data_IF_828811125048
#
_entry.id   IF_828811125048
#
_cell.length_a   1.000
_cell.length_b   1.000
_cell.length_c   1.000
_cell.angle_alpha   90.00
_cell.angle_beta   90.00
_cell.angle_gamma   90.00
#
_symmetry.space_group_name_H-M   'P 1'
#
loop_
_entity.id
_entity.type
_entity.pdbx_description
1 polymer ?
#
# COMPACT_ATOMS: atom_id res chain seq x y z
N UNK A 1 -2.62 -24.24 -16.84
CA UNK A 1 -2.30 -23.35 -15.78
C UNK A 1 -1.23 -23.94 -15.18
N UNK A 2 -0.45 -22.97 -15.07
CA UNK A 2 0.72 -22.30 -14.41
C UNK A 2 0.29 -22.11 -13.15
N UNK A 3 0.68 -23.05 -12.06
CA UNK A 3 0.83 -22.59 -11.06
C UNK A 3 1.71 -21.86 -10.69
N UNK A 4 1.47 -20.46 -9.79
CA UNK A 4 2.60 -19.81 -9.43
C UNK A 4 3.34 -20.68 -8.33
N UNK A 5 4.53 -20.44 -8.56
CA UNK A 5 5.47 -20.57 -7.22
C UNK A 5 4.27 -19.74 -6.10
N UNK A 6 4.51 -21.06 -4.85
CA UNK A 6 3.89 -20.24 -3.78
C UNK A 6 4.82 -19.94 -2.89
N UNK A 7 5.03 -18.70 -2.47
CA UNK A 7 5.80 -18.11 -1.85
C UNK A 7 5.45 -18.64 -0.10
N UNK A 8 6.25 -19.27 0.37
CA UNK A 8 6.56 -19.67 1.58
C UNK A 8 6.83 -18.65 2.54
N UNK A 9 6.56 -18.38 3.48
CA UNK A 9 6.43 -17.70 4.76
C UNK A 9 8.15 -18.25 5.13
N UNK A 10 8.46 -19.15 4.95
CA UNK A 10 10.06 -18.92 5.56
C UNK A 10 11.10 -19.19 4.81
N UNK A 11 10.72 -18.17 3.61
CA UNK A 11 11.92 -17.76 2.81
C UNK A 11 12.23 -16.51 2.48
N UNK A 12 10.97 -15.14 3.36
CA UNK A 12 11.26 -14.32 3.65
C UNK A 12 12.25 -13.65 4.49
N UNK A 13 13.24 -12.88 4.14
CA UNK A 13 14.22 -12.43 5.39
C UNK A 13 13.43 -11.36 5.48
N UNK A 14 13.61 -11.55 7.25
CA UNK A 14 13.25 -10.19 8.04
C UNK A 14 13.63 -8.70 7.92
N UNK A 15 12.40 -8.07 7.45
CA UNK A 15 12.31 -6.43 7.25
C UNK A 15 12.93 -5.68 8.43
N UNK A 16 14.41 -5.23 8.17
CA UNK A 16 14.55 -4.16 9.47
C UNK A 16 13.69 -2.85 9.52
N UNK A 17 12.82 -2.44 10.44
CA UNK A 17 12.18 -1.67 10.25
C UNK A 17 12.50 -0.68 10.80
N UNK A 18 13.63 0.47 10.19
CA UNK A 18 14.30 2.04 10.36
C UNK A 18 13.26 2.76 10.55
N UNK A 19 11.92 2.67 11.97
CA UNK A 19 11.27 3.72 12.12
C UNK A 19 10.94 3.28 13.15
N UNK A 20 11.02 4.34 14.52
CA UNK A 20 10.75 3.75 15.94
C UNK A 20 8.92 4.10 16.32
N UNK A 21 8.85 2.50 15.57
CA UNK A 21 7.24 2.25 16.63
C UNK A 21 7.56 0.33 17.05
N UNK A 22 8.44 0.68 18.27
CA UNK A 22 8.41 -1.16 18.93
C UNK A 22 6.88 -1.20 18.94
N UNK A 23 5.96 -1.81 17.80
CA UNK A 23 4.81 -2.50 17.99
C UNK A 23 5.10 -4.15 18.19
N UNK A 24 5.15 -4.60 19.87
CA UNK A 24 5.11 -5.74 19.79
C UNK A 24 5.13 -6.97 18.93
N UNK A 25 5.27 -7.42 18.53
CA UNK A 25 4.90 -8.86 17.00
C UNK A 25 3.42 -9.49 18.02
N UNK A 26 2.31 -8.95 17.04
CA UNK A 26 0.90 -9.21 17.45
C UNK A 26 0.15 -7.95 18.09
N UNK A 27 0.88 -6.56 18.51
CA UNK A 27 -0.24 -5.32 18.80
C UNK A 27 -0.53 -4.85 17.62
N UNK A 28 -2.13 -4.82 17.05
CA UNK A 28 -2.17 -3.78 15.93
C UNK A 28 -1.89 -2.75 16.16
N UNK A 29 -1.39 -1.68 15.47
CA UNK A 29 -1.51 -0.38 15.63
C UNK A 29 -2.81 0.52 15.78
N UNK A 30 -2.98 1.25 16.89
CA UNK A 30 -4.39 1.71 17.24
C UNK A 30 -4.80 2.44 16.15
N UNK A 31 -6.09 2.01 15.91
CA UNK A 31 -7.02 2.34 15.00
C UNK A 31 -7.33 3.93 14.74
N UNK A 32 -6.87 4.81 13.63
CA UNK A 32 -7.12 6.40 13.75
C UNK A 32 -8.37 6.87 13.93
N UNK A 33 -9.56 5.79 13.85
CA UNK A 33 -10.88 5.79 13.13
C UNK A 33 -11.70 5.44 14.06
N UNK A 34 -13.21 5.97 14.19
CA UNK A 34 -13.79 5.28 15.82
C UNK A 34 -14.06 4.55 15.83
N UNK A 35 -14.15 3.93 17.09
CA UNK A 35 -14.41 2.01 17.40
C UNK A 35 -16.08 1.51 16.49
N UNK A 36 -16.92 3.09 16.62
CA UNK A 36 -18.36 2.62 15.82
C UNK A 36 -18.15 2.11 14.46
N UNK A 37 -17.06 3.28 14.18
CA UNK A 37 -17.26 3.45 12.59
C UNK A 37 -16.41 1.86 12.51
N UNK A 38 -15.18 1.34 13.11
CA UNK A 38 -14.62 0.42 12.46
C UNK A 38 -15.70 -1.05 12.57
N UNK A 39 -16.59 -1.07 13.57
CA UNK A 39 -17.55 -1.94 13.96
C UNK A 39 -18.51 -2.35 12.66
N UNK A 40 -18.61 -0.92 12.06
CA UNK A 40 -19.58 -0.98 10.46
C UNK A 40 -19.10 -1.51 9.37
N UNK A 41 -17.75 -0.83 9.48
CA UNK A 41 -16.62 -1.65 8.37
C UNK A 41 -16.94 -2.73 8.67
N UNK A 42 -16.17 -3.26 9.76
CA UNK A 42 -16.25 -5.59 9.85
C UNK A 42 -17.21 -6.05 9.44
N UNK A 43 -18.48 -5.32 9.60
CA UNK A 43 -20.00 -6.13 9.46
C UNK A 43 -20.17 -6.04 7.86
N UNK A 44 -19.81 -4.70 6.83
CA UNK A 44 -20.22 -4.48 6.14
C UNK A 44 -19.61 -5.37 4.72
N UNK A 45 -20.33 -5.50 3.94
CA UNK A 45 -20.10 -6.31 2.52
C UNK A 45 -19.03 -5.57 1.83
N UNK A 46 -18.12 -6.94 0.97
CA UNK A 46 -16.73 -6.16 0.51
C UNK A 46 -17.12 -5.08 -0.96
N UNK A 47 -18.66 -5.08 -1.54
CA UNK A 47 -18.95 -4.15 -2.21
C UNK A 47 -19.24 -2.75 -1.69
N UNK A 48 -19.79 -2.91 -0.36
CA UNK A 48 -20.37 -1.49 0.45
C UNK A 48 -18.75 -1.31 0.64
N UNK A 49 -17.82 -2.09 1.53
CA UNK A 49 -16.53 -1.05 1.24
C UNK A 49 -15.54 -0.35 0.29
N UNK A 50 -16.07 -0.88 -0.66
CA UNK A 50 -15.20 -0.43 -1.81
C UNK A 50 -16.24 0.77 -2.25
N UNK A 51 -17.29 1.06 -2.29
CA UNK A 51 -18.46 2.24 -2.44
C UNK A 51 -18.21 3.35 -0.97
N UNK A 52 -18.47 3.09 -0.23
CA UNK A 52 -18.75 3.85 0.67
C UNK A 52 -17.28 4.45 1.49
N UNK A 53 -16.56 3.52 1.92
CA UNK A 53 -14.98 3.09 2.75
C UNK A 53 -13.76 3.92 1.73
N UNK A 54 -14.10 3.34 0.52
CA UNK A 54 -12.48 3.34 -0.90
C UNK A 54 -13.39 4.73 -1.38
N UNK A 55 -12.53 6.01 -1.36
CA UNK A 55 -12.31 7.02 -1.98
C UNK A 55 -12.87 7.17 -3.67
N UNK A 56 -11.99 5.81 -4.56
CA UNK A 56 -11.93 5.79 -5.44
C UNK A 56 -11.27 6.40 -6.20
N UNK A 57 -11.30 6.93 -7.55
CA UNK A 57 -10.90 7.83 -8.49
C UNK A 57 -10.37 9.17 -7.49
N UNK A 58 -11.13 9.16 -6.75
CA UNK A 58 -10.92 10.74 -5.36
C UNK A 58 -9.78 10.02 -4.35
N UNK A 59 -9.46 9.22 -4.45
CA UNK A 59 -8.43 8.68 -3.23
C UNK A 59 -7.09 9.18 -3.28
N UNK A 60 -6.39 9.81 -2.19
CA UNK A 60 -5.40 10.35 -2.12
C UNK A 60 -4.09 9.58 -2.96
N UNK A 61 -3.90 8.25 -2.48
CA UNK A 61 -3.18 7.27 -2.95
C UNK A 61 -3.11 6.38 -4.23
N UNK A 62 -3.96 7.12 -4.69
CA UNK A 62 -4.38 6.24 -6.15
C UNK A 62 -3.86 6.65 -7.39
N UNK A 63 -3.34 8.17 -7.13
CA UNK A 63 -2.40 8.77 -8.34
C UNK A 63 -1.56 9.65 -7.84
N UNK A 64 -0.81 10.57 -8.20
CA UNK A 64 0.34 11.59 -8.33
C UNK A 64 -0.43 12.93 -7.95
N UNK A 65 -1.97 13.48 -8.45
CA UNK A 65 -2.39 14.66 -8.05
C UNK A 65 -2.25 15.10 -6.77
N UNK A 66 -1.69 14.29 -6.12
CA UNK A 66 -1.93 14.54 -4.16
C UNK A 66 -0.62 14.47 -4.21
N UNK A 67 0.37 14.12 -4.76
CA UNK A 67 1.59 14.16 -3.72
C UNK A 67 2.91 15.06 -4.66
N UNK A 68 3.87 15.30 -4.25
CA UNK A 68 5.38 16.03 -4.46
C UNK A 68 5.79 14.76 -5.36
N UNK A 69 7.36 15.43 -6.07
CA UNK A 69 8.03 14.96 -6.60
C UNK A 69 9.08 13.83 -5.43
N UNK A 70 9.35 14.87 -4.55
CA UNK A 70 10.18 14.30 -3.71
C UNK A 70 9.23 12.90 -2.94
N UNK A 71 7.80 13.01 -2.84
CA UNK A 71 7.38 11.79 -2.25
C UNK A 71 6.83 10.85 -3.30
N UNK A 72 7.45 10.78 -4.22
CA UNK A 72 7.51 9.86 -5.54
C UNK A 72 8.52 9.07 -5.49
N UNK A 73 9.33 8.68 -4.57
CA UNK A 73 10.82 7.92 -5.68
C UNK A 73 10.42 6.80 -6.67
N UNK A 74 9.01 6.01 -6.72
CA UNK A 74 8.20 5.55 -8.00
C UNK A 74 7.45 6.91 -8.74
N UNK A 75 7.50 7.27 -9.77
CA UNK A 75 6.99 7.84 -10.37
C UNK A 75 5.32 7.44 -11.25
N UNK A 76 4.36 8.69 -10.44
CA UNK A 76 2.95 8.45 -10.71
C UNK A 76 2.11 7.82 -9.35
N UNK A 77 2.77 7.23 -8.29
CA UNK A 77 2.40 6.96 -6.98
C UNK A 77 2.88 7.32 -5.74
N UNK A 78 2.04 7.53 -4.70
CA UNK A 78 2.66 7.84 -3.46
C UNK A 78 4.02 6.46 -3.23
N UNK A 79 5.10 6.92 -2.86
CA UNK A 79 5.66 6.12 -2.52
C UNK A 79 7.20 6.78 -1.42
N UNK A 80 8.04 5.63 -0.77
CA UNK A 80 8.84 6.16 -0.11
C UNK A 80 9.82 4.86 0.63
N UNK A 81 10.92 5.70 0.42
CA UNK A 81 11.96 4.37 1.00
C UNK A 81 12.04 4.51 2.51
N UNK A 82 11.79 2.78 2.81
CA UNK A 82 11.91 2.71 4.24
C UNK A 82 12.99 1.87 4.71
N UNK A 83 13.58 1.85 3.54
CA UNK A 83 15.48 1.68 3.53
C UNK A 83 16.05 1.29 2.54
N UNK A 84 17.59 1.49 1.75
CA UNK A 84 18.42 2.10 1.34
C UNK A 84 17.53 0.98 -0.27
N UNK A 85 16.99 -0.31 0.22
CA UNK A 85 16.88 -1.08 -1.17
C UNK A 85 15.28 -1.91 -1.00
N UNK A 86 14.34 -0.92 -0.29
CA UNK A 86 13.16 -1.15 0.22
C UNK A 86 12.14 0.03 -0.08
N UNK A 87 11.87 0.59 -0.63
CA UNK A 87 10.65 0.94 -1.65
C UNK A 87 9.09 0.15 -1.17
N UNK A 88 8.57 1.20 -0.47
CA UNK A 88 7.11 1.07 -0.39
C UNK A 88 6.31 1.85 -1.46
N UNK A 89 5.52 1.35 -2.05
CA UNK A 89 4.27 2.10 -2.89
C UNK A 89 2.81 1.85 -2.38
N UNK A 90 1.73 2.69 -2.60
CA UNK A 90 0.75 2.59 -2.65
C UNK A 90 0.21 1.46 -3.80
N UNK A 91 -1.30 1.16 -4.00
CA UNK A 91 -1.77 0.16 -4.39
C UNK A 91 -1.90 0.75 -6.34
N UNK A 92 -1.11 0.10 -7.10
CA UNK A 92 -0.68 1.04 -8.58
C UNK A 92 -2.40 0.69 -8.91
N UNK A 93 -3.08 1.37 -10.01
CA UNK A 93 -4.44 0.73 -10.84
C UNK A 93 -3.38 0.75 -12.07
N UNK A 94 -4.22 -0.24 -12.90
CA UNK A 94 -3.74 -0.40 -14.47
C UNK A 94 -3.64 0.77 -15.11
N UNK A 95 -4.22 1.78 -15.15
CA UNK A 95 -4.44 2.93 -15.47
C UNK A 95 -2.88 3.90 -15.06
N UNK A 96 -2.67 3.94 -13.69
CA UNK A 96 -1.18 4.70 -13.56
C UNK A 96 -0.26 3.74 -14.02
N UNK A 97 -0.22 2.53 -14.06
CA UNK A 97 0.98 1.65 -14.29
C UNK A 97 1.14 1.56 -15.37
N UNK A 98 0.58 2.10 -16.94
CA UNK A 98 0.63 2.22 -17.88
C UNK A 98 0.93 3.60 -18.60
N UNK A 99 0.05 4.84 -17.39
CA UNK A 99 0.46 5.53 -17.68
C UNK A 99 2.05 6.25 -17.43
N UNK A 100 2.47 5.76 -16.58
CA UNK A 100 3.88 6.45 -15.79
C UNK A 100 4.79 5.00 -16.33
N UNK A 101 4.25 4.49 -16.78
CA UNK A 101 5.19 3.01 -17.14
C UNK A 101 6.15 2.40 -15.74
N UNK A 102 4.96 2.17 -14.66
CA UNK A 102 5.83 1.95 -13.06
C UNK A 102 7.06 0.64 -13.29
N UNK A 103 6.49 -0.09 -14.02
CA UNK A 103 7.00 -1.74 -14.26
C UNK A 103 8.75 -1.24 -14.43
N UNK A 104 8.56 -0.49 -15.57
CA UNK A 104 9.70 0.24 -16.51
C UNK A 104 11.35 0.52 -15.52
N UNK A 105 10.71 1.52 -14.26
CA UNK A 105 11.53 2.19 -13.29
C UNK A 105 11.98 0.97 -12.46
N UNK A 106 11.56 -0.05 -12.11
CA UNK A 106 12.58 -1.07 -11.41
C UNK A 106 13.26 -1.84 -12.11
N UNK A 107 13.81 -1.82 -13.79
CA UNK A 107 14.46 -2.21 -14.58
C UNK A 107 15.96 -1.36 -14.77
N UNK A 108 16.02 -0.04 -14.48
CA UNK A 108 17.17 0.65 -14.34
C UNK A 108 17.97 0.57 -13.41
#
# INVERSE_FOLDING_TARGET
MSSDPKCNLADLKPVKFSGSQSLALGTLPSVQYGIVQEKLRQSSSKAFHCSVFCPGKRCRYEGAAFWQKEEMPIMGIFSTWVTDDIVTMARPSTEIIEKYKIIKQFRE
#
